data_IF_398208077134
#
_entry.id   IF_398208077134
#
_cell.length_a   1.000
_cell.length_b   1.000
_cell.length_c   1.000
_cell.angle_alpha   90.00
_cell.angle_beta   90.00
_cell.angle_gamma   90.00
#
_symmetry.space_group_name_H-M   'P 1'
#
loop_
_entity.id
_entity.type
_entity.pdbx_description
1 polymer ?
#
# COMPACT_ATOMS: atom_id res chain seq x y z
N UNK A 1 -65.50 1.47 -14.94
CA UNK A 1 -65.97 1.85 -13.10
C UNK A 1 -64.65 0.70 -12.79
N UNK A 2 -64.17 1.35 -11.84
CA UNK A 2 -63.85 2.25 -11.00
C UNK A 2 -62.72 2.20 -11.06
N UNK A 3 -62.29 3.57 -10.22
CA UNK A 3 -60.98 4.00 -9.96
C UNK A 3 -61.00 3.46 -8.10
N UNK A 4 -59.59 3.54 -7.58
CA UNK A 4 -58.78 4.24 -7.01
C UNK A 4 -58.07 3.65 -6.05
N UNK A 5 -56.87 3.80 -5.23
CA UNK A 5 -56.24 4.87 -4.79
C UNK A 5 -54.79 4.90 -4.51
N UNK A 6 -54.29 5.72 -4.68
CA UNK A 6 -52.86 6.07 -4.11
C UNK A 6 -52.86 6.26 -2.78
N UNK A 7 -50.93 5.99 -1.84
CA UNK A 7 -51.02 6.74 -1.35
C UNK A 7 -49.09 6.85 -1.86
N UNK A 8 -48.92 7.96 -1.96
CA UNK A 8 -47.75 8.74 -1.90
C UNK A 8 -47.27 9.25 -0.91
N UNK A 9 -45.91 9.10 -0.41
CA UNK A 9 -44.81 9.87 0.61
C UNK A 9 -43.92 10.59 -0.25
N UNK A 10 -43.73 12.13 0.05
CA UNK A 10 -42.71 13.14 -0.35
C UNK A 10 -42.01 12.97 0.43
N UNK A 11 -40.81 12.71 -0.01
CA UNK A 11 -39.23 13.04 0.92
C UNK A 11 -38.94 14.14 0.30
N UNK A 12 -39.52 15.46 0.89
CA UNK A 12 -38.77 16.46 0.47
C UNK A 12 -37.20 16.84 0.26
N UNK A 13 -35.61 16.79 -0.85
CA UNK A 13 -34.46 16.93 0.18
C UNK A 13 -33.95 18.04 -1.15
N UNK A 14 -34.12 19.09 -0.46
CA UNK A 14 -33.47 20.05 -1.32
C UNK A 14 -31.54 19.98 -1.34
N UNK A 15 -31.45 20.09 -2.63
CA UNK A 15 -30.16 19.95 -3.38
C UNK A 15 -29.72 20.77 -4.18
N UNK A 16 -28.87 21.68 -4.08
CA UNK A 16 -28.95 23.12 -4.76
C UNK A 16 -27.24 22.72 -5.55
N UNK A 17 -27.63 23.47 -6.49
CA UNK A 17 -26.82 24.03 -7.85
C UNK A 17 -25.55 22.46 -8.27
N UNK A 18 -26.24 21.61 -9.12
CA UNK A 18 -24.89 21.52 -9.31
C UNK A 18 -25.29 21.22 -11.29
N UNK A 19 -24.92 22.17 -12.11
CA UNK A 19 -25.25 22.22 -13.38
C UNK A 19 -23.96 21.17 -14.05
N UNK A 20 -24.49 19.90 -13.89
CA UNK A 20 -23.54 19.19 -14.83
C UNK A 20 -23.71 19.34 -16.35
N UNK A 21 -23.32 20.66 -16.69
CA UNK A 21 -23.74 20.18 -18.67
C UNK A 21 -23.07 19.06 -18.88
N UNK A 22 -23.86 18.45 -20.13
CA UNK A 22 -23.83 16.94 -20.93
C UNK A 22 -22.86 17.34 -21.73
N UNK A 23 -21.49 17.65 -21.64
CA UNK A 23 -20.25 17.49 -22.69
C UNK A 23 -20.32 16.50 -23.70
N UNK A 24 -20.99 16.92 -24.80
CA UNK A 24 -21.06 16.10 -25.92
C UNK A 24 -20.01 14.86 -26.01
N UNK A 25 -20.18 13.56 -26.15
CA UNK A 25 -18.82 12.87 -26.64
C UNK A 25 -17.87 13.06 -27.48
N UNK A 26 -17.72 13.62 -28.59
CA UNK A 26 -16.93 14.37 -29.34
C UNK A 26 -16.42 15.67 -28.43
N UNK A 27 -16.88 16.69 -27.69
CA UNK A 27 -15.94 17.17 -26.70
C UNK A 27 -15.08 16.64 -26.04
N UNK A 28 -15.38 15.39 -25.55
CA UNK A 28 -14.52 14.37 -24.43
C UNK A 28 -13.39 13.98 -25.27
N UNK A 29 -13.59 13.89 -26.60
CA UNK A 29 -12.89 13.74 -27.38
C UNK A 29 -11.43 14.58 -27.63
N UNK A 30 -11.87 15.94 -28.23
CA UNK A 30 -10.98 17.14 -28.09
C UNK A 30 -10.54 17.31 -26.94
N UNK A 31 -10.84 17.14 -25.90
CA UNK A 31 -9.94 17.70 -24.65
C UNK A 31 -8.72 16.35 -24.53
N UNK A 32 -9.47 15.68 -24.80
CA UNK A 32 -8.36 14.20 -24.82
C UNK A 32 -6.99 14.23 -25.29
N UNK A 33 -6.96 15.01 -26.55
CA UNK A 33 -6.28 15.21 -27.83
C UNK A 33 -5.28 16.25 -27.31
N UNK A 34 -5.74 17.22 -26.70
CA UNK A 34 -4.87 18.68 -26.54
C UNK A 34 -3.77 18.89 -25.36
N UNK A 35 -4.09 17.56 -24.38
CA UNK A 35 -3.18 17.41 -23.10
C UNK A 35 -2.40 16.35 -23.22
N UNK A 36 -1.84 15.82 -24.28
CA UNK A 36 -1.46 14.57 -24.41
C UNK A 36 0.46 14.55 -24.47
N UNK A 37 1.00 16.28 -25.45
CA UNK A 37 2.02 15.78 -25.57
C UNK A 37 2.95 17.30 -24.81
N UNK A 38 2.37 17.27 -23.45
CA UNK A 38 3.37 18.10 -22.29
C UNK A 38 4.24 17.21 -22.47
N UNK A 39 5.42 16.34 -23.11
CA UNK A 39 6.39 16.32 -22.33
C UNK A 39 7.21 16.69 -20.76
N UNK A 40 6.71 16.09 -19.57
CA UNK A 40 6.92 17.08 -18.59
C UNK A 40 8.11 17.53 -18.42
N UNK A 41 8.28 19.01 -18.52
CA UNK A 41 9.52 20.18 -18.03
C UNK A 41 9.97 19.31 -16.85
N UNK A 42 10.97 18.88 -16.83
CA UNK A 42 11.77 17.92 -15.61
C UNK A 42 11.80 19.04 -14.68
N UNK A 43 10.81 18.97 -13.75
CA UNK A 43 10.93 19.90 -12.59
C UNK A 43 12.26 19.30 -11.67
N UNK A 44 12.73 19.87 -11.50
CA UNK A 44 14.02 19.31 -10.29
C UNK A 44 13.69 19.01 -9.23
N UNK A 45 13.48 18.17 -8.49
CA UNK A 45 13.08 17.44 -7.23
C UNK A 45 13.38 18.95 -5.98
N UNK A 46 13.13 19.25 -5.29
CA UNK A 46 13.39 20.50 -4.36
C UNK A 46 14.26 19.79 -2.99
N UNK A 47 15.95 20.44 -2.85
CA UNK A 47 16.41 19.95 -2.15
C UNK A 47 16.33 19.29 -1.09
N UNK A 48 15.26 19.39 -0.17
CA UNK A 48 14.59 18.61 1.17
C UNK A 48 14.17 17.13 0.90
N UNK A 49 13.88 16.98 -0.98
CA UNK A 49 13.30 15.68 -1.04
C UNK A 49 14.51 14.41 -1.60
N UNK A 50 15.74 15.03 -1.49
CA UNK A 50 16.99 14.94 -1.53
C UNK A 50 17.78 14.07 -0.34
N UNK A 51 16.71 14.51 0.80
CA UNK A 51 17.53 14.65 1.92
C UNK A 51 17.10 13.45 2.94
N UNK A 52 15.73 12.84 2.06
CA UNK A 52 14.92 12.12 2.97
C UNK A 52 15.43 10.39 2.89
N UNK A 53 15.59 9.56 4.09
CA UNK A 53 15.90 8.78 3.66
C UNK A 53 14.72 7.44 2.83
N UNK A 54 16.13 6.84 1.97
CA UNK A 54 15.47 6.09 1.00
C UNK A 54 14.28 4.79 2.06
N UNK A 55 13.25 4.67 1.78
CA UNK A 55 12.40 3.43 1.78
C UNK A 55 13.44 1.74 1.61
N UNK A 56 13.30 0.99 2.38
CA UNK A 56 14.28 -0.43 2.25
C UNK A 56 13.40 -1.11 1.11
N UNK A 57 14.39 -1.51 -0.04
CA UNK A 57 13.71 -2.43 -1.07
C UNK A 57 13.99 -3.22 -0.54
N UNK A 58 12.93 -4.54 -1.35
CA UNK A 58 13.02 -5.93 -1.22
C UNK A 58 12.88 -6.71 -2.15
N UNK A 59 13.95 -7.86 -2.48
CA UNK A 59 13.98 -8.79 -3.65
C UNK A 59 13.64 -9.93 -3.48
N UNK A 60 11.95 -10.30 -3.06
CA UNK A 60 12.38 -12.17 -3.30
C UNK A 60 12.79 -12.89 -4.16
N UNK A 61 12.49 -14.05 -3.88
CA UNK A 61 13.08 -15.30 -4.81
C UNK A 61 12.18 -15.47 -5.41
N UNK A 62 11.99 -16.77 -6.40
CA UNK A 62 10.76 -17.01 -7.00
C UNK A 62 9.84 -17.71 -6.13
N UNK A 63 10.44 -18.89 -4.76
CA UNK A 63 9.52 -19.20 -3.87
C UNK A 63 8.59 -18.55 -3.37
N UNK A 64 9.85 -17.37 -2.52
CA UNK A 64 9.22 -16.29 -1.42
C UNK A 64 8.06 -15.58 -2.16
N UNK A 65 7.75 -15.79 -3.45
CA UNK A 65 6.95 -14.23 -4.33
C UNK A 65 5.83 -15.56 -4.57
N UNK A 66 5.87 -16.39 -4.30
CA UNK A 66 4.97 -17.78 -5.06
C UNK A 66 3.57 -17.59 -3.83
N UNK A 67 3.80 -16.97 -2.41
CA UNK A 67 2.81 -16.50 -1.44
C UNK A 67 3.14 -15.05 -1.02
N UNK A 68 2.39 -13.99 -1.79
CA UNK A 68 3.05 -13.08 -1.47
C UNK A 68 2.43 -12.41 -0.20
N UNK A 69 1.68 -12.93 0.95
CA UNK A 69 0.83 -12.70 2.18
C UNK A 69 2.10 -12.94 3.01
N UNK A 70 2.37 -14.24 2.60
CA UNK A 70 3.35 -15.08 3.75
C UNK A 70 4.51 -14.10 3.38
N UNK A 71 5.49 -13.57 2.29
CA UNK A 71 6.03 -12.36 2.08
C UNK A 71 5.99 -11.41 3.02
N UNK A 72 5.13 -10.62 3.04
CA UNK A 72 4.72 -9.40 3.19
C UNK A 72 4.99 -9.55 4.91
N UNK A 73 4.34 -10.71 5.46
CA UNK A 73 4.41 -10.97 7.17
C UNK A 73 5.59 -11.48 7.33
N UNK A 74 6.47 -12.28 6.80
CA UNK A 74 8.11 -12.36 7.12
C UNK A 74 9.33 -11.11 7.17
N UNK A 75 8.71 -10.07 6.21
CA UNK A 75 9.39 -8.66 6.14
C UNK A 75 8.81 -7.54 7.08
N UNK A 76 7.56 -7.40 7.66
CA UNK A 76 7.08 -7.02 8.52
C UNK A 76 7.77 -6.45 9.32
N UNK A 77 8.20 -7.53 10.59
CA UNK A 77 8.92 -6.86 11.75
C UNK A 77 10.17 -5.93 11.70
N UNK A 78 10.99 -5.81 9.88
CA UNK A 78 11.88 -4.95 9.89
C UNK A 78 11.10 -4.11 9.24
N UNK A 79 10.75 -4.17 8.13
CA UNK A 79 9.86 -3.16 7.14
C UNK A 79 9.06 -2.05 8.09
N UNK A 80 8.14 -2.60 8.86
CA UNK A 80 7.28 -1.62 9.67
C UNK A 80 7.74 -0.60 10.41
N UNK A 81 9.18 -0.75 10.33
CA UNK A 81 9.92 0.69 11.21
C UNK A 81 10.13 1.43 10.03
N UNK A 82 10.30 2.17 8.90
CA UNK A 82 9.84 2.82 8.02
C UNK A 82 8.40 3.30 7.32
N UNK A 83 7.37 2.78 7.95
CA UNK A 83 6.02 2.84 7.63
C UNK A 83 6.03 2.18 6.08
N UNK A 84 7.18 2.76 4.89
CA UNK A 84 6.88 2.54 3.67
C UNK A 84 8.21 1.27 2.80
N UNK A 85 7.65 0.69 2.33
CA UNK A 85 8.92 -0.28 1.67
C UNK A 85 8.73 -0.60 0.00
N UNK A 86 9.66 -0.90 -0.63
CA UNK A 86 9.91 -1.36 -2.45
C UNK A 86 9.60 -2.83 -2.29
N UNK A 87 8.92 -3.23 -2.78
CA UNK A 87 9.19 -4.57 -3.21
C UNK A 87 9.28 -4.88 -4.84
N UNK A 88 10.29 -5.36 -4.85
CA UNK A 88 10.37 -5.42 -6.95
C UNK A 88 10.20 -6.92 -7.29
N UNK A 89 9.33 -6.71 -8.23
CA UNK A 89 8.77 -8.56 -8.41
C UNK A 89 9.80 -9.27 -9.48
N UNK A 90 10.09 -10.01 -9.56
CA UNK A 90 11.01 -11.16 -10.42
C UNK A 90 10.45 -11.14 -11.66
N UNK A 91 9.16 -11.04 -11.74
CA UNK A 91 8.51 -11.01 -13.21
C UNK A 91 8.99 -9.83 -14.14
N UNK A 92 9.22 -9.72 -15.90
CA UNK A 92 8.67 -9.02 -16.43
C UNK A 92 7.03 -8.50 -16.24
N UNK A 93 6.69 -7.37 -16.60
CA UNK A 93 5.45 -6.67 -16.78
C UNK A 93 4.18 -7.98 -17.32
N UNK A 94 3.36 -8.12 -16.71
CA UNK A 94 2.32 -9.24 -17.70
C UNK A 94 2.13 -8.25 -19.04
N UNK A 95 2.11 -8.94 -20.33
CA UNK A 95 1.52 -8.29 -21.42
C UNK A 95 0.30 -7.78 -21.03
N UNK A 96 0.17 -6.34 -21.61
CA UNK A 96 -1.04 -5.59 -21.51
C UNK A 96 -2.28 -6.20 -21.66
N UNK A 97 -2.58 -6.93 -22.88
CA UNK A 97 -3.76 -8.12 -23.15
C UNK A 97 -3.81 -8.62 -21.92
N UNK A 98 -3.00 -9.52 -20.98
CA UNK A 98 -3.47 -10.70 -20.14
C UNK A 98 -3.93 -9.86 -18.92
N UNK A 99 -3.75 -8.88 -18.79
CA UNK A 99 -3.81 -7.86 -17.36
C UNK A 99 -5.34 -7.36 -17.89
N UNK A 100 -5.70 -6.77 -19.21
CA UNK A 100 -7.00 -6.19 -19.41
C UNK A 100 -7.80 -7.54 -19.15
N UNK A 101 -7.74 -8.81 -20.06
CA UNK A 101 -8.46 -10.13 -19.97
C UNK A 101 -8.61 -10.71 -18.62
N UNK A 102 -7.69 -10.43 -17.60
CA UNK A 102 -7.79 -10.68 -16.05
C UNK A 102 -9.00 -10.04 -15.62
N UNK A 103 -8.79 -8.52 -16.07
CA UNK A 103 -9.38 -7.55 -15.24
C UNK A 103 -11.18 -7.47 -15.41
N UNK A 104 -11.05 -7.92 -16.77
CA UNK A 104 -12.36 -7.87 -17.28
C UNK A 104 -13.34 -9.33 -16.93
N UNK A 105 -11.95 -10.31 -16.54
CA UNK A 105 -12.33 -11.70 -15.71
C UNK A 105 -12.66 -11.31 -14.20
N UNK A 106 -12.37 -10.72 -13.77
CA UNK A 106 -12.60 -9.93 -12.35
C UNK A 106 -14.15 -9.36 -12.20
N UNK A 107 -14.03 -8.47 -13.42
CA UNK A 107 -15.48 -8.10 -13.34
C UNK A 107 -16.88 -8.79 -13.48
N UNK A 108 -16.47 -10.31 -14.21
CA UNK A 108 -17.82 -10.95 -14.18
C UNK A 108 -18.33 -11.18 -12.72
N UNK A 109 -19.76 -11.48 -12.72
CA UNK A 109 -20.23 -12.00 -11.66
C UNK A 109 -19.65 -13.04 -11.07
N UNK A 110 -19.30 -13.07 -9.72
CA UNK A 110 -18.87 -14.58 -8.75
C UNK A 110 -19.99 -15.49 -9.51
N UNK A 111 -19.78 -16.57 -9.79
CA UNK A 111 -20.60 -17.85 -10.16
C UNK A 111 -21.30 -17.87 -8.57
N UNK A 112 -22.57 -18.30 -8.68
CA UNK A 112 -23.16 -18.29 -7.19
C UNK A 112 -22.40 -19.49 -6.66
N UNK A 113 -21.98 -19.25 -5.24
CA UNK A 113 -21.61 -19.64 -4.55
C UNK A 113 -22.37 -20.95 -4.19
N UNK A 114 -22.44 -22.27 -3.82
CA UNK A 114 -23.45 -22.64 -2.71
C UNK A 114 -23.40 -21.84 -1.58
N UNK A 115 -24.96 -21.76 -1.31
CA UNK A 115 -25.40 -21.60 0.08
C UNK A 115 -24.99 -22.25 1.03
N UNK A 116 -23.48 -21.48 1.62
CA UNK A 116 -23.17 -22.10 3.06
C UNK A 116 -24.08 -21.36 4.36
N UNK A 117 -25.00 -22.26 4.49
CA UNK A 117 -26.07 -21.84 5.73
C UNK A 117 -24.54 -21.14 6.41
N UNK A 118 -25.08 -19.30 7.13
CA UNK A 118 -24.51 -19.08 7.96
C UNK A 118 -23.87 -20.34 8.86
N UNK A 119 -22.62 -20.59 9.08
CA UNK A 119 -22.62 -21.54 10.47
C UNK A 119 -22.26 -20.18 11.74
N UNK A 120 -23.50 -20.25 12.64
CA UNK A 120 -23.95 -19.75 13.56
C UNK A 120 -22.54 -19.31 13.86
N UNK A 121 -22.52 -17.65 13.74
CA UNK A 121 -21.43 -17.16 14.42
C UNK A 121 -21.30 -17.19 15.89
N UNK A 122 -20.79 -17.77 17.08
CA UNK A 122 -21.16 -17.67 18.15
C UNK A 122 -21.27 -15.85 18.46
N UNK A 123 -22.38 -15.62 19.06
CA UNK A 123 -22.47 -14.08 19.56
C UNK A 123 -21.12 -13.76 20.21
N UNK A 124 -19.92 -13.31 19.15
CA UNK A 124 -19.05 -12.54 20.04
C UNK A 124 -19.44 -11.02 20.62
N UNK A 125 -20.12 -11.26 22.13
CA UNK A 125 -20.13 -10.01 22.51
C UNK A 125 -19.15 -8.93 22.14
N UNK A 126 -19.65 -8.35 21.39
CA UNK A 126 -18.69 -7.26 21.15
C UNK A 126 -18.32 -6.20 23.20
N UNK A 127 -16.98 -6.45 23.24
CA UNK A 127 -17.02 -5.94 24.22
C UNK A 127 -17.36 -4.22 24.21
N UNK A 128 -18.18 -3.10 25.13
CA UNK A 128 -18.81 -2.64 24.84
C UNK A 128 -18.02 -1.29 24.65
N UNK A 129 -18.18 -0.84 23.25
CA UNK A 129 -17.68 0.54 22.83
C UNK A 129 -16.74 1.38 24.46
N UNK A 130 -15.69 0.88 24.45
CA UNK A 130 -15.08 2.11 25.33
C UNK A 130 -15.16 3.60 25.00
N UNK A 131 -15.90 4.36 25.62
CA UNK A 131 -15.85 5.57 25.18
C UNK A 131 -14.62 5.94 25.56
N UNK A 132 -14.15 7.11 24.67
CA UNK A 132 -12.57 7.52 25.25
C UNK A 132 -13.03 8.56 26.63
N UNK A 133 -12.40 8.61 27.24
CA UNK A 133 -12.33 9.66 28.31
C UNK A 133 -12.57 10.83 27.62
N UNK A 134 -13.81 11.94 28.54
CA UNK A 134 -14.40 12.75 27.97
C UNK A 134 -13.17 13.62 28.75
N UNK A 135 -12.21 14.59 27.69
CA UNK A 135 -11.82 15.64 28.42
C UNK A 135 -12.75 16.43 28.85
N UNK A 136 -12.26 16.16 31.08
CA UNK A 136 -12.65 16.77 31.69
C UNK A 136 -12.13 17.02 33.10
N UNK A 137 -11.29 18.29 33.11
CA UNK A 137 -10.42 18.63 33.88
C UNK A 137 -9.77 18.16 34.91
N UNK A 138 -8.68 18.01 34.78
CA UNK A 138 -7.39 17.50 35.52
C UNK A 138 -6.95 18.74 36.52
N UNK A 139 -7.77 18.33 37.46
CA UNK A 139 -7.26 19.34 38.75
C UNK A 139 -6.08 18.83 39.21
N UNK A 140 -5.00 19.76 40.23
CA UNK A 140 -3.97 19.89 40.30
C UNK A 140 -2.84 18.62 40.51
N UNK A 141 -1.69 19.21 40.07
CA UNK A 141 -0.41 18.10 40.60
C UNK A 141 -0.64 17.08 41.83
N UNK A 142 0.31 16.32 41.68
CA UNK A 142 1.00 15.52 42.79
C UNK A 142 2.36 15.53 41.93
N UNK A 143 3.24 15.92 42.62
CA UNK A 143 4.53 15.28 41.79
C UNK A 143 4.85 13.87 43.02
N UNK A 144 4.89 12.52 41.79
CA UNK A 144 5.13 11.82 42.64
C UNK A 144 5.02 10.27 42.17
N UNK A 145 5.39 10.21 41.46
CA UNK A 145 4.46 8.18 40.58
C UNK A 145 4.91 8.19 39.53
N UNK A 146 5.79 7.82 38.82
CA UNK A 146 5.70 7.57 37.27
C UNK A 146 6.47 5.79 37.08
N UNK A 147 4.99 5.05 36.80
CA UNK A 147 5.01 3.67 36.78
C UNK A 147 6.96 3.37 35.95
N UNK A 148 7.30 2.38 36.83
CA UNK A 148 8.32 1.61 35.90
C UNK A 148 7.56 0.94 34.68
N UNK A 149 7.31 0.68 33.80
CA UNK A 149 7.31 -0.15 32.34
C UNK A 149 7.79 -0.50 30.97
N UNK A 150 9.07 0.37 31.11
CA UNK A 150 10.28 0.13 30.18
C UNK A 150 11.62 -0.55 30.26
N UNK A 151 11.31 -1.58 30.96
CA UNK A 151 13.33 -1.82 31.33
C UNK A 151 13.06 -3.06 30.72
N UNK A 152 11.68 -3.99 30.50
CA UNK A 152 12.08 -5.33 30.20
C UNK A 152 12.02 -5.33 28.30
N UNK A 153 11.91 -4.61 27.78
CA UNK A 153 12.11 -4.24 26.34
C UNK A 153 12.93 -4.48 25.84
N UNK A 154 14.12 -3.40 26.47
CA UNK A 154 15.19 -3.60 26.18
C UNK A 154 16.22 -4.61 26.52
N UNK A 155 16.07 -5.31 27.46
CA UNK A 155 16.69 -6.45 27.88
C UNK A 155 17.00 -7.66 26.68
N UNK A 156 15.51 -8.24 26.19
CA UNK A 156 15.63 -8.84 24.99
C UNK A 156 16.34 -8.22 23.57
N UNK A 157 16.48 -6.48 23.75
CA UNK A 157 17.15 -6.68 22.49
C UNK A 157 18.67 -6.85 22.30
N UNK A 158 19.13 -6.60 23.37
CA UNK A 158 20.57 -6.49 23.96
C UNK A 158 21.18 -8.17 23.86
N UNK A 159 20.33 -8.80 24.04
CA UNK A 159 20.71 -10.45 24.12
C UNK A 159 20.83 -10.88 21.99
N UNK A 160 19.81 -9.97 21.23
CA UNK A 160 19.55 -10.58 20.06
C UNK A 160 20.39 -9.87 19.59
N UNK A 161 21.56 -9.03 19.50
CA UNK A 161 22.69 -8.68 19.08
C UNK A 161 24.02 -8.98 19.02
N UNK A 162 24.12 -10.27 19.89
CA UNK A 162 25.25 -11.16 20.44
C UNK A 162 24.78 -12.62 19.63
N UNK A 163 24.32 -12.69 19.10
CA UNK A 163 23.67 -14.41 18.53
C UNK A 163 23.39 -14.71 16.98
N UNK A 164 23.83 -13.05 15.96
CA UNK A 164 23.42 -12.82 14.71
C UNK A 164 24.82 -13.86 13.94
N UNK A 165 24.76 -14.94 13.49
CA UNK A 165 25.92 -15.22 13.07
C UNK A 165 26.56 -14.59 11.41
N UNK A 166 27.48 -13.86 11.34
CA UNK A 166 28.03 -13.09 10.42
C UNK A 166 27.66 -13.66 9.07
N UNK A 167 27.04 -13.25 7.97
CA UNK A 167 27.22 -13.56 6.72
C UNK A 167 28.44 -14.04 5.93
N UNK A 168 28.51 -14.41 5.26
CA UNK A 168 30.01 -14.86 4.70
C UNK A 168 30.13 -13.75 3.70
N UNK A 169 31.44 -13.22 3.46
CA UNK A 169 32.00 -11.92 2.21
C UNK A 169 30.91 -12.46 0.95
N UNK A 170 30.18 -11.79 0.29
CA UNK A 170 29.59 -12.00 -0.93
C UNK A 170 31.13 -11.80 -2.00
N UNK A 171 31.81 -12.97 -2.39
CA UNK A 171 32.35 -13.13 -3.28
C UNK A 171 32.06 -13.25 -5.01
N UNK A 172 32.04 -11.72 -5.37
CA UNK A 172 31.26 -11.06 -6.34
C UNK A 172 32.46 -11.91 -7.40
N UNK A 173 32.16 -11.71 -8.63
CA UNK A 173 33.17 -12.47 -9.51
C UNK A 173 33.93 -11.38 -9.92
N UNK A 174 35.08 -11.44 -10.13
CA UNK A 174 35.95 -10.57 -10.43
C UNK A 174 36.46 -11.11 -11.96
N UNK A 175 35.44 -11.01 -12.70
CA UNK A 175 35.67 -11.45 -14.20
C UNK A 175 35.09 -10.15 -14.61
N UNK A 176 33.93 -9.17 -14.19
CA UNK A 176 33.48 -8.16 -14.51
C UNK A 176 34.51 -7.07 -14.82
N UNK A 177 35.63 -6.86 -13.95
CA UNK A 177 36.37 -5.32 -14.08
C UNK A 177 37.70 -5.06 -14.92
N UNK A 178 37.82 -6.72 -15.45
CA UNK A 178 39.11 -7.14 -16.96
C UNK A 178 38.37 -6.37 -18.29
N UNK A 179 36.95 -7.04 -18.18
CA UNK A 179 36.50 -6.69 -19.10
C UNK A 179 36.27 -5.17 -19.75
N UNK A 180 35.74 -3.86 -18.32
CA UNK A 180 36.07 -2.96 -18.67
C UNK A 180 37.11 -2.40 -19.15
N UNK A 181 38.16 -2.83 -18.43
CA UNK A 181 39.26 -2.29 -18.69
C UNK A 181 40.06 -2.14 -19.95
N UNK A 182 39.93 -3.47 -20.43
CA UNK A 182 39.81 -4.09 -21.63
C UNK A 182 38.93 -3.06 -22.76
N UNK A 183 37.62 -2.55 -23.05
CA UNK A 183 36.69 -2.08 -23.61
C UNK A 183 37.67 -0.29 -23.23
N UNK A 184 37.83 -0.25 -22.21
CA UNK A 184 37.81 1.34 -22.00
C UNK A 184 39.38 1.71 -22.68
N UNK A 185 40.39 0.69 -22.85
CA UNK A 185 41.59 1.02 -23.81
C UNK A 185 41.68 0.71 -25.51
N UNK A 186 40.24 0.06 -25.65
CA UNK A 186 40.41 0.16 -27.21
C UNK A 186 39.59 1.17 -27.56
N UNK A 187 38.75 2.35 -26.83
CA UNK A 187 38.12 3.65 -27.38
C UNK A 187 39.72 4.65 -26.90
N UNK A 188 40.29 4.16 -26.74
CA UNK A 188 41.78 5.60 -26.47
C UNK A 188 43.03 5.19 -27.28
N UNK A 189 42.37 4.57 -28.39
CA UNK A 189 43.37 4.00 -29.36
C UNK A 189 43.05 4.31 -30.79
#
# INVERSE_FOLDING_TARGET
MVADSAVGVHGSAADSGSVRSARTAAERDAEAEATRDTKAAAVEPPEWLQTLPVAPEYHPTLVEFADPIAYILRIKPEASRNGICKIVPLLLQPPEDDTIRRLLQCRQPLPDLPHVPPAGRPLHQEPPCRQPPSVGERGALHPGGVLRQGARVRALEARRTAQEPHPPPAQGPLLGRLHLQALQRRVRQ
#
